data_IF_884918177598
#
_entry.id   IF_884918177598
#
_cell.length_a   1.000
_cell.length_b   1.000
_cell.length_c   1.000
_cell.angle_alpha   90.00
_cell.angle_beta   90.00
_cell.angle_gamma   90.00
#
_symmetry.space_group_name_H-M   'P 1'
#
loop_
_entity.id
_entity.type
_entity.pdbx_description
1 polymer ?
#
# COMPACT_ATOMS: atom_id res chain seq x y z
N UNK A 1 -2.90 -18.93 -13.51
CA UNK A 1 -2.72 -17.70 -14.45
C UNK A 1 -1.47 -17.00 -14.45
N UNK A 2 -0.47 -16.81 -15.48
CA UNK A 2 0.28 -15.90 -15.45
C UNK A 2 -0.61 -14.42 -15.65
N UNK A 3 -0.34 -13.89 -14.56
CA UNK A 3 -0.78 -12.08 -14.65
C UNK A 3 -0.46 -11.59 -15.47
N UNK A 4 -1.34 -10.84 -16.92
CA UNK A 4 -0.59 -9.99 -17.35
C UNK A 4 -0.86 -8.58 -17.57
N UNK A 5 -0.02 -8.46 -16.69
CA UNK A 5 -0.04 -6.97 -16.58
C UNK A 5 0.32 -6.05 -18.15
N UNK A 6 -0.22 -4.68 -17.63
CA UNK A 6 0.12 -3.79 -19.17
C UNK A 6 1.66 -3.59 -18.66
N UNK A 7 2.22 -3.47 -20.10
CA UNK A 7 3.78 -3.12 -20.41
C UNK A 7 3.60 -1.40 -19.33
N UNK A 8 2.79 -0.53 -19.70
CA UNK A 8 2.49 0.96 -18.99
C UNK A 8 2.78 0.56 -17.75
N UNK A 9 1.86 -0.20 -17.25
CA UNK A 9 1.91 -0.10 -15.52
C UNK A 9 3.18 -1.16 -14.82
N UNK A 10 3.78 -2.06 -15.43
CA UNK A 10 5.07 -2.47 -15.27
C UNK A 10 6.36 -1.52 -15.23
N UNK A 11 6.44 -0.57 -16.22
CA UNK A 11 7.22 0.30 -16.67
C UNK A 11 7.16 1.56 -15.60
N UNK A 12 5.48 1.53 -14.41
CA UNK A 12 5.36 3.07 -13.62
C UNK A 12 5.94 2.17 -12.67
N UNK A 13 5.18 0.73 -12.29
CA UNK A 13 5.59 0.11 -10.90
C UNK A 13 7.40 0.34 -10.91
N UNK A 14 7.81 -0.19 -11.65
CA UNK A 14 9.50 -0.18 -12.11
C UNK A 14 9.81 1.14 -11.48
N UNK A 15 9.43 2.62 -12.08
CA UNK A 15 9.92 3.42 -11.66
C UNK A 15 9.38 3.98 -9.79
N UNK A 16 7.53 3.67 -9.80
CA UNK A 16 7.65 4.06 -8.68
C UNK A 16 8.76 3.01 -7.20
N UNK A 17 9.18 2.04 -7.67
CA UNK A 17 10.09 0.93 -6.58
C UNK A 17 11.39 1.44 -6.66
N UNK A 18 11.54 2.34 -7.81
CA UNK A 18 13.16 2.76 -7.60
C UNK A 18 13.10 4.05 -6.68
N UNK A 19 12.24 5.06 -6.97
CA UNK A 19 11.59 6.22 -6.32
C UNK A 19 11.89 5.96 -4.73
N UNK A 20 11.10 4.74 -4.41
CA UNK A 20 10.73 4.71 -2.91
C UNK A 20 12.06 3.67 -2.16
N UNK A 21 12.38 2.66 -3.17
CA UNK A 21 13.23 1.50 -2.74
C UNK A 21 14.19 1.44 -2.98
N UNK A 22 14.69 2.32 -3.51
CA UNK A 22 16.44 2.26 -3.99
C UNK A 22 17.33 1.75 -3.31
N UNK A 23 17.67 1.74 -2.04
CA UNK A 23 18.18 1.66 -1.17
C UNK A 23 18.21 0.29 -0.51
N UNK A 24 16.81 -0.71 -0.71
CA UNK A 24 16.25 -1.75 -0.06
C UNK A 24 17.45 -2.93 -0.42
N UNK A 25 17.79 -3.39 1.16
CA UNK A 25 18.76 -4.75 0.85
C UNK A 25 17.63 -6.01 1.05
N UNK A 26 17.80 -6.54 0.38
CA UNK A 26 17.73 -8.38 0.68
C UNK A 26 17.66 -8.91 2.31
N UNK A 27 16.45 -9.64 2.50
CA UNK A 27 16.74 -10.03 3.87
C UNK A 27 16.77 -11.49 3.92
N UNK A 28 17.75 -12.04 4.39
CA UNK A 28 18.74 -13.57 4.19
C UNK A 28 18.33 -13.95 5.60
N UNK A 29 17.05 -13.20 6.42
CA UNK A 29 16.39 -14.35 7.47
C UNK A 29 15.43 -15.49 7.38
N UNK A 30 15.57 -16.40 7.31
CA UNK A 30 15.02 -18.03 7.53
C UNK A 30 13.26 -18.21 7.96
N UNK A 31 12.87 -16.57 8.49
CA UNK A 31 11.62 -16.36 9.13
C UNK A 31 11.06 -16.08 8.26
N UNK A 32 9.12 -16.60 7.90
CA UNK A 32 8.32 -16.22 6.97
C UNK A 32 8.14 -14.14 7.19
N UNK A 33 8.43 -13.54 5.69
CA UNK A 33 7.98 -12.02 6.01
C UNK A 33 6.47 -11.96 6.32
N UNK A 34 6.30 -10.94 7.01
CA UNK A 34 4.78 -10.77 7.63
C UNK A 34 4.01 -9.46 6.33
N UNK A 35 2.61 -9.56 5.94
CA UNK A 35 1.97 -8.88 5.07
C UNK A 35 0.81 -8.68 6.03
N UNK A 36 0.55 -7.19 6.25
CA UNK A 36 -0.34 -6.83 7.15
C UNK A 36 -1.27 -5.83 6.00
N UNK A 37 -2.82 -6.48 6.56
CA UNK A 37 -3.59 -5.03 5.36
C UNK A 37 -4.39 -4.90 6.34
N UNK A 38 -4.53 -3.25 6.40
CA UNK A 38 -5.09 -2.13 7.44
C UNK A 38 -6.83 -2.27 6.68
N UNK A 39 -7.82 -2.21 7.59
CA UNK A 39 -9.24 -2.19 7.40
C UNK A 39 -9.29 -1.16 8.65
N UNK A 40 -10.72 -0.22 7.51
CA UNK A 40 -10.61 1.04 8.37
C UNK A 40 -11.19 2.39 7.80
N UNK A 41 -12.23 3.03 8.26
CA UNK A 41 -12.94 4.02 7.84
C UNK A 41 -11.71 5.16 7.22
N UNK A 42 -11.67 6.27 5.94
CA UNK A 42 -10.67 7.50 6.22
C UNK A 42 -10.67 8.38 7.19
N UNK A 43 -9.50 8.44 7.65
CA UNK A 43 -9.15 9.33 9.27
C UNK A 43 -8.78 8.63 10.04
N UNK A 44 -9.26 7.27 10.57
CA UNK A 44 -9.00 6.44 11.19
C UNK A 44 -7.64 6.55 11.88
N UNK A 45 -6.67 6.55 11.13
CA UNK A 45 -5.25 6.33 11.30
C UNK A 45 -4.06 5.65 10.61
N UNK A 46 -4.82 4.70 9.73
CA UNK A 46 -4.12 3.59 8.68
C UNK A 46 -2.46 4.28 8.71
N UNK A 47 -2.02 5.15 7.47
CA UNK A 47 -1.26 5.89 7.09
C UNK A 47 -0.27 6.03 8.26
N UNK A 48 -0.79 6.33 9.56
CA UNK A 48 -0.14 6.86 11.02
C UNK A 48 0.74 5.57 11.21
N UNK A 49 -0.02 4.56 11.49
CA UNK A 49 0.53 3.18 11.96
C UNK A 49 1.12 2.82 11.14
N UNK A 50 1.15 2.97 9.80
CA UNK A 50 2.05 2.32 8.62
C UNK A 50 3.54 2.87 9.02
N UNK A 51 3.42 4.07 9.24
CA UNK A 51 4.64 4.98 8.96
C UNK A 51 5.26 4.57 10.95
N UNK A 52 4.99 4.35 11.84
CA UNK A 52 5.53 3.67 13.00
C UNK A 52 5.90 2.32 13.02
N UNK A 53 5.39 1.32 11.78
CA UNK A 53 5.59 0.45 11.42
C UNK A 53 6.65 0.28 10.60
N UNK A 54 7.54 1.16 9.48
CA UNK A 54 8.38 1.64 8.57
C UNK A 54 9.63 1.87 9.62
N UNK A 55 9.17 2.47 10.57
CA UNK A 55 10.34 3.31 11.07
C UNK A 55 10.62 2.21 12.85
N UNK A 56 9.72 1.56 13.08
CA UNK A 56 10.39 0.83 14.22
C UNK A 56 10.46 -0.64 14.02
N UNK A 57 10.12 -1.12 13.00
CA UNK A 57 9.58 -2.64 12.39
C UNK A 57 10.27 -2.91 11.04
N UNK A 58 10.72 -2.24 10.75
CA UNK A 58 11.33 -2.41 9.08
C UNK A 58 10.74 -3.39 8.19
N UNK A 59 9.00 -2.34 8.28
CA UNK A 59 8.25 -2.95 7.47
C UNK A 59 8.45 -1.66 6.26
N UNK A 60 7.52 -1.98 4.84
CA UNK A 60 7.59 -1.17 4.03
C UNK A 60 6.23 -1.19 3.72
N UNK A 61 6.13 -0.05 3.47
CA UNK A 61 4.18 0.52 3.08
C UNK A 61 4.32 0.98 1.61
N UNK A 62 3.00 0.26 0.94
CA UNK A 62 2.36 0.86 -0.27
C UNK A 62 1.23 1.05 -0.14
N UNK A 63 1.45 2.81 0.06
CA UNK A 63 -0.03 3.28 -0.08
C UNK A 63 -0.66 3.82 -1.35
N UNK A 64 -1.61 3.25 -1.72
CA UNK A 64 -2.23 3.72 -2.70
C UNK A 64 -2.70 4.88 -3.61
N UNK A 65 -2.48 6.01 -2.02
CA UNK A 65 -2.64 7.35 -2.25
C UNK A 65 -1.39 8.31 -2.98
N UNK A 66 -0.33 7.53 -2.45
CA UNK A 66 0.84 7.93 -3.25
C UNK A 66 1.25 7.54 -4.86
N UNK A 67 0.36 6.34 -4.83
CA UNK A 67 0.31 6.04 -6.52
C UNK A 67 -0.16 6.75 -7.09
N UNK A 68 -1.36 7.16 -6.86
CA UNK A 68 -2.29 8.06 -7.21
C UNK A 68 -1.77 9.62 -7.71
N UNK A 69 -1.27 10.26 -6.60
CA UNK A 69 -0.31 11.24 -7.07
C UNK A 69 0.99 11.19 -7.80
N UNK A 70 1.30 10.18 -7.37
CA UNK A 70 2.86 10.11 -8.46
C UNK A 70 2.38 10.07 -10.02
N UNK A 71 1.08 9.32 -10.13
CA UNK A 71 0.68 9.64 -11.71
C UNK A 71 -0.10 10.71 -12.27
N UNK A 72 -0.66 11.41 -11.14
CA UNK A 72 -1.22 13.02 -11.27
C UNK A 72 -0.38 13.74 -11.89
N UNK A 73 0.79 13.54 -10.90
CA UNK A 73 2.58 14.39 -11.10
C UNK A 73 2.86 14.23 -12.53
N UNK A 74 2.29 12.84 -13.26
CA UNK A 74 2.88 12.60 -14.50
C UNK A 74 2.26 12.27 -15.64
N UNK A 75 0.97 13.44 -14.94
CA UNK A 75 0.11 13.42 -16.54
C UNK A 75 -0.74 12.04 -16.65
N UNK A 76 -0.56 10.74 -16.10
CA UNK A 76 -0.91 9.69 -16.48
C UNK A 76 -2.26 9.68 -15.83
N UNK A 77 -3.30 9.45 -17.18
CA UNK A 77 -4.94 9.00 -16.58
C UNK A 77 -4.77 7.19 -16.63
N UNK A 78 -5.43 7.28 -15.38
CA UNK A 78 -5.51 5.75 -14.51
C UNK A 78 -7.06 5.36 -14.34
N UNK A 79 -7.37 3.80 -14.28
CA UNK A 79 -8.67 3.34 -13.84
C UNK A 79 -8.08 2.52 -12.59
N UNK A 80 -9.17 2.29 -12.04
CA UNK A 80 -8.77 1.96 -10.40
C UNK A 80 -8.26 0.45 -10.37
N UNK A 81 -8.20 -0.48 -11.77
CA UNK A 81 -8.07 -1.62 -12.19
C UNK A 81 -6.26 -1.17 -12.53
N UNK A 82 -5.66 -0.40 -12.94
CA UNK A 82 -4.18 0.28 -13.37
C UNK A 82 -4.09 0.71 -11.98
N UNK A 83 -4.34 0.98 -11.00
CA UNK A 83 -4.25 1.40 -9.76
C UNK A 83 -3.53 0.00 -8.47
N UNK A 84 -4.47 -0.86 -8.61
CA UNK A 84 -4.46 -2.19 -8.53
C UNK A 84 -3.27 -2.65 -8.74
N UNK A 85 -3.19 -3.20 -10.25
CA UNK A 85 -2.48 -3.50 -10.79
C UNK A 85 -0.54 -3.21 -10.36
N UNK A 86 -0.30 -1.88 -10.94
CA UNK A 86 0.73 -1.00 -10.41
C UNK A 86 0.94 -1.12 -8.81
N UNK A 87 0.26 -1.17 -7.55
CA UNK A 87 0.73 -1.93 -6.66
C UNK A 87 1.02 -2.99 -6.22
N UNK A 88 0.45 -4.05 -6.96
CA UNK A 88 0.26 -5.42 -6.79
C UNK A 88 1.70 -6.00 -7.36
N UNK A 89 2.40 -5.10 -8.62
CA UNK A 89 3.46 -5.37 -9.21
C UNK A 89 4.98 -4.74 -8.14
N UNK A 90 4.51 -3.62 -7.30
CA UNK A 90 5.44 -3.22 -5.92
C UNK A 90 5.26 -3.88 -5.15
N UNK A 91 4.26 -4.74 -4.88
CA UNK A 91 4.09 -5.85 -3.63
C UNK A 91 5.13 -7.06 -4.47
N UNK A 92 5.11 -7.67 -5.87
CA UNK A 92 5.78 -8.37 -6.26
C UNK A 92 7.28 -8.41 -6.06
N UNK A 93 7.62 -7.20 -5.86
CA UNK A 93 9.32 -6.42 -6.37
C UNK A 93 9.83 -6.82 -4.89
N UNK A 94 9.00 -5.87 -4.13
CA UNK A 94 9.12 -6.20 -2.28
C UNK A 94 9.32 -8.08 -2.09
N UNK A 95 8.33 -8.55 -2.69
CA UNK A 95 8.71 -10.21 -2.31
C UNK A 95 10.00 -10.90 -3.00
N UNK A 96 10.38 -10.28 -3.70
CA UNK A 96 11.92 -10.57 -4.07
C UNK A 96 13.08 -10.71 -3.15
N UNK A 97 12.98 -9.41 -2.06
CA UNK A 97 13.63 -8.79 -1.11
C UNK A 97 13.13 -9.18 0.25
N UNK A 98 12.13 -9.95 0.44
CA UNK A 98 11.73 -10.92 1.38
C UNK A 98 11.57 -10.10 2.76
N UNK A 99 11.16 -9.06 2.52
CA UNK A 99 10.66 -7.89 3.66
C UNK A 99 9.04 -7.88 4.17
N UNK A 100 8.90 -7.42 4.99
CA UNK A 100 7.87 -7.06 5.74
C UNK A 100 7.05 -6.10 5.03
N UNK A 101 5.56 -6.64 4.46
CA UNK A 101 4.79 -4.97 3.57
C UNK A 101 3.96 -4.89 4.58
N UNK A 102 3.20 -3.69 4.55
CA UNK A 102 2.05 -3.03 5.01
C UNK A 102 1.43 -2.67 3.62
N UNK A 103 0.05 -3.05 3.06
CA UNK A 103 -1.25 -3.00 2.11
C UNK A 103 -1.62 -1.39 2.84
N UNK A 104 -1.27 -0.26 2.55
CA UNK A 104 -2.07 0.74 3.45
C UNK A 104 -3.09 1.28 2.39
N UNK A 105 -3.51 1.07 1.85
CA UNK A 105 -5.40 1.34 0.95
C UNK A 105 -6.65 0.23 1.73
N UNK A 106 -7.40 0.94 1.48
CA UNK A 106 -8.62 1.10 1.08
C UNK A 106 -9.53 -0.04 0.60
N UNK A 107 -8.88 -1.47 0.83
CA UNK A 107 -9.14 -2.67 0.28
C UNK A 107 -10.32 -3.49 0.58
N UNK A 108 -11.60 -2.42 0.86
CA UNK A 108 -12.49 -2.54 1.24
C UNK A 108 -13.47 -3.90 0.18
N UNK A 109 -13.61 -4.25 -0.70
CA UNK A 109 -13.93 -5.36 -2.27
C UNK A 109 -13.29 -6.28 -1.27
N UNK A 110 -14.12 -7.50 -1.73
CA UNK A 110 -14.10 -8.79 -1.25
C UNK A 110 -12.75 -9.54 -2.46
N UNK A 111 -13.04 -9.62 -3.21
CA UNK A 111 -11.51 -9.52 -4.61
C UNK A 111 -10.61 -9.13 -4.35
N UNK A 112 -10.35 -7.65 -3.68
CA UNK A 112 -9.10 -6.84 -3.71
C UNK A 112 -8.35 -7.62 -2.65
N UNK A 113 -9.07 -8.72 -1.64
CA UNK A 113 -8.73 -9.13 -0.43
C UNK A 113 -8.20 -10.65 -0.82
N UNK A 114 -8.59 -11.30 -1.64
CA UNK A 114 -8.52 -12.48 -2.38
C UNK A 114 -7.10 -12.36 -3.07
N UNK A 115 -7.35 -11.40 -3.68
CA UNK A 115 -5.93 -11.08 -4.25
C UNK A 115 -4.86 -10.85 -3.71
N UNK A 116 -4.66 -10.64 -2.85
CA UNK A 116 -3.59 -10.49 -1.30
C UNK A 116 -3.52 -11.56 -0.45
N UNK A 117 -4.65 -12.38 -0.23
CA UNK A 117 -4.38 -13.87 0.10
C UNK A 117 -3.49 -14.88 -0.77
N UNK A 118 -3.98 -14.69 -2.08
CA UNK A 118 -3.43 -15.78 -3.17
C UNK A 118 -1.65 -15.15 -2.63
N UNK A 119 -1.82 -13.86 -3.37
CA UNK A 119 -0.38 -13.29 -3.17
C UNK A 119 0.04 -13.78 -2.23
N UNK A 120 -0.28 -13.41 -0.66
CA UNK A 120 0.96 -14.01 0.48
C UNK A 120 0.99 -15.47 0.42
N UNK A 121 -0.30 -16.41 -0.10
CA UNK A 121 -0.14 -17.96 -0.50
C UNK A 121 1.68 -17.99 -1.00
N UNK A 122 1.47 -17.39 -2.52
CA UNK A 122 2.57 -17.54 -3.37
C UNK A 122 3.90 -17.20 -2.87
N UNK A 123 3.98 -16.01 -2.45
CA UNK A 123 4.92 -15.53 -2.00
C UNK A 123 5.48 -15.91 -0.45
N UNK A 124 4.74 -17.07 0.15
CA UNK A 124 5.01 -17.59 1.67
C UNK A 124 5.48 -16.38 2.58
N UNK A 125 4.18 -15.44 2.86
CA UNK A 125 3.72 -14.44 3.37
C UNK A 125 2.98 -15.38 4.60
N UNK A 126 3.07 -14.37 5.80
CA UNK A 126 2.04 -14.38 7.27
C UNK A 126 1.20 -13.32 6.67
N UNK A 127 -0.10 -13.40 6.61
CA UNK A 127 -0.89 -12.78 5.87
C UNK A 127 -1.79 -12.20 7.53
N UNK A 128 -1.78 -10.97 7.78
CA UNK A 128 -2.67 -10.26 9.23
C UNK A 128 -3.37 -9.18 8.31
N UNK A 129 -4.84 -9.46 8.97
CA UNK A 129 -5.44 -7.89 8.83
C UNK A 129 -5.81 -7.45 10.34
N UNK A 130 -5.46 -6.22 10.05
CA UNK A 130 -5.41 -5.21 11.23
C UNK A 130 -6.92 -4.21 11.19
N UNK A 131 -8.01 -4.60 11.67
CA UNK A 131 -9.14 -3.58 11.85
C UNK A 131 -9.23 -2.71 12.59
N UNK A 132 -9.27 -1.28 12.25
CA UNK A 132 -8.71 0.24 12.80
C UNK A 132 -9.86 0.55 12.89
N UNK A 133 -10.25 1.21 14.30
CA UNK A 133 -11.70 2.36 14.81
C UNK A 133 -10.88 2.70 15.07
N UNK A 134 -11.62 4.32 15.37
CA UNK A 134 -12.00 5.32 16.30
C UNK A 134 -13.56 5.38 17.16
N UNK A 135 -12.93 6.41 17.77
CA UNK A 135 -14.29 7.35 18.36
C UNK A 135 -14.99 8.01 16.76
N UNK A 136 -16.21 8.25 17.20
CA UNK A 136 -16.68 9.03 16.08
C UNK A 136 -16.66 10.65 16.05
N UNK A 137 -16.04 11.16 17.33
CA UNK A 137 -16.23 12.62 17.51
C UNK A 137 -14.80 12.77 17.15
N UNK A 138 -13.67 11.93 17.33
CA UNK A 138 -12.16 11.93 16.84
C UNK A 138 -12.18 11.56 15.56
N UNK A 139 -12.78 10.49 15.08
CA UNK A 139 -13.08 10.23 13.22
C UNK A 139 -13.60 12.11 12.79
N UNK A 140 -14.44 13.07 13.19
CA UNK A 140 -14.99 13.91 12.73
C UNK A 140 -13.90 15.10 12.80
N UNK A 141 -13.31 15.10 13.76
CA UNK A 141 -12.19 16.42 14.14
C UNK A 141 -11.06 16.18 13.20
N UNK A 142 -11.07 14.62 13.12
CA UNK A 142 -9.51 14.45 12.01
C UNK A 142 -10.14 14.46 10.88
N UNK A 143 -11.27 14.10 10.24
CA UNK A 143 -11.89 14.80 8.53
C UNK A 143 -12.09 15.78 8.29
N UNK A 144 -12.43 16.76 9.38
CA UNK A 144 -12.62 18.30 9.37
C UNK A 144 -11.69 19.04 9.24
N UNK A 145 -10.39 18.96 9.89
CA UNK A 145 -9.38 19.10 10.06
C UNK A 145 -8.33 18.97 8.83
N UNK A 146 -9.03 17.76 8.03
CA UNK A 146 -8.27 17.38 6.53
C UNK A 146 -8.98 18.20 5.43
N UNK A 147 -10.33 18.17 5.87
CA UNK A 147 -11.41 19.20 4.84
C UNK A 147 -10.10 20.82 4.49
N UNK A 148 -9.98 21.16 5.53
CA UNK A 148 -9.31 22.71 6.09
C UNK A 148 -8.10 22.51 5.33
N UNK A 149 -7.44 21.78 5.74
CA UNK A 149 -6.02 21.92 4.85
C UNK A 149 -5.51 21.75 3.68
N UNK A 150 -6.85 20.78 2.59
CA UNK A 150 -7.11 21.13 1.69
C UNK A 150 -7.96 21.98 0.97
N UNK A 151 -8.17 22.81 1.27
CA UNK A 151 -8.79 24.23 0.93
C UNK A 151 -7.70 24.80 0.58
N UNK A 152 -7.83 25.58 -0.75
CA UNK A 152 -6.77 26.12 -1.18
C UNK A 152 -6.46 27.80 -0.89
N UNK A 153 -5.48 28.12 0.13
CA UNK A 153 -5.34 29.05 0.64
C UNK A 153 -5.39 30.03 -0.12
N UNK A 154 -6.46 31.14 -0.46
CA UNK A 154 -6.70 32.22 -0.79
C UNK A 154 -5.49 33.41 -0.72
#
# INVERSE_FOLDING_TARGET
MIDSFSTTNSNIADRLFHKYFSTLKKNNSNCKPSFIMFIGVPGVGKTTISKIFETNYSFKSIATDEIKYNLQQMGIEYTIEDLFDIQKLMFMKLAEYRVNIISDSNSAKNWQREILINFCKRYRYIFKIVYLTCEREILNKRLFIRKINYLPKR
#
